data_IF_895117208297
#
_entry.id   IF_895117208297
#
_cell.length_a   1.000
_cell.length_b   1.000
_cell.length_c   1.000
_cell.angle_alpha   90.00
_cell.angle_beta   90.00
_cell.angle_gamma   90.00
#
_symmetry.space_group_name_H-M   'P 1'
#
loop_
_entity.id
_entity.type
_entity.pdbx_description
1 polymer ?
#
# COMPACT_ATOMS: atom_id res chain seq x y z
N UNK A 1 -28.25 -0.28 -32.85
CA UNK A 1 -28.52 0.84 -31.27
C UNK A 1 -28.86 0.12 -29.68
N UNK A 2 -29.10 -0.78 -29.81
CA UNK A 2 -29.37 -1.56 -28.58
C UNK A 2 -28.05 -2.39 -28.01
N UNK A 3 -27.45 -2.52 -28.65
CA UNK A 3 -25.93 -3.44 -28.17
C UNK A 3 -24.89 -2.25 -27.60
N UNK A 4 -25.06 -1.32 -28.42
CA UNK A 4 -24.27 0.35 -27.59
C UNK A 4 -24.85 0.93 -26.58
N UNK A 5 -26.13 0.56 -26.41
CA UNK A 5 -26.33 1.11 -24.71
C UNK A 5 -26.09 0.34 -23.74
N UNK A 6 -26.23 -1.39 -24.05
CA UNK A 6 -26.12 -2.20 -23.47
C UNK A 6 -24.31 -2.12 -22.49
N UNK A 7 -23.82 -2.21 -23.91
CA UNK A 7 -21.96 -1.86 -23.43
C UNK A 7 -21.62 -0.78 -22.73
N UNK A 8 -22.40 0.45 -22.91
CA UNK A 8 -22.09 2.00 -22.17
C UNK A 8 -22.56 1.08 -21.01
N UNK A 9 -23.62 0.65 -20.10
CA UNK A 9 -24.61 0.34 -18.98
C UNK A 9 -23.50 -0.33 -18.54
N UNK A 10 -22.50 -1.45 -19.32
CA UNK A 10 -21.99 -2.14 -18.28
C UNK A 10 -20.57 -1.47 -17.77
N UNK A 11 -20.21 -0.77 -18.87
CA UNK A 11 -18.51 0.08 -18.68
C UNK A 11 -18.90 1.08 -17.10
N UNK A 12 -19.95 1.98 -17.45
CA UNK A 12 -20.44 2.81 -16.61
C UNK A 12 -20.84 1.85 -14.30
N UNK A 13 -21.46 0.91 -14.75
CA UNK A 13 -21.86 0.22 -13.98
C UNK A 13 -20.29 -0.49 -13.02
N UNK A 14 -19.65 -0.79 -14.33
CA UNK A 14 -18.21 -1.46 -14.26
C UNK A 14 -17.38 -0.11 -13.43
N UNK A 15 -17.00 0.94 -13.71
CA UNK A 15 -16.96 2.28 -13.31
C UNK A 15 -17.24 2.50 -11.80
N UNK A 16 -18.54 2.84 -11.45
CA UNK A 16 -18.90 2.72 -10.45
C UNK A 16 -18.65 1.95 -9.15
N UNK A 17 -18.41 0.36 -9.20
CA UNK A 17 -18.25 -0.70 -8.99
C UNK A 17 -16.76 -0.46 -8.15
N UNK A 18 -15.99 -0.25 -9.41
CA UNK A 18 -14.39 0.16 -8.83
C UNK A 18 -14.57 1.04 -8.07
N UNK A 19 -15.15 2.65 -8.61
CA UNK A 19 -14.93 3.48 -7.13
C UNK A 19 -15.27 2.94 -6.15
N UNK A 20 -16.59 2.37 -6.33
CA UNK A 20 -17.22 1.81 -4.81
C UNK A 20 -16.55 1.36 -3.63
N UNK A 21 -15.37 0.47 -4.79
CA UNK A 21 -14.30 -0.56 -3.88
C UNK A 21 -13.12 0.39 -3.50
N UNK A 22 -12.76 1.28 -4.19
CA UNK A 22 -11.50 1.92 -3.30
C UNK A 22 -12.39 2.69 -2.71
N UNK A 23 -13.36 3.66 -2.95
CA UNK A 23 -13.48 4.71 -1.76
C UNK A 23 -13.73 3.50 -0.37
N UNK A 24 -14.47 2.44 -0.33
CA UNK A 24 -14.45 1.77 0.89
C UNK A 24 -13.42 0.98 1.31
N UNK A 25 -12.50 0.60 0.44
CA UNK A 25 -10.90 -0.27 0.76
C UNK A 25 -10.60 1.00 1.28
N UNK A 26 -10.13 2.64 1.46
CA UNK A 26 -9.53 3.24 1.81
C UNK A 26 -10.34 4.47 2.76
N UNK A 27 -11.41 4.57 2.62
CA UNK A 27 -12.10 5.37 3.65
C UNK A 27 -12.57 4.26 4.53
N UNK A 28 -13.19 3.57 4.54
CA UNK A 28 -13.93 2.90 5.23
C UNK A 28 -12.96 1.54 6.20
N UNK A 29 -12.07 0.97 5.63
CA UNK A 29 -10.67 0.11 6.47
C UNK A 29 -9.84 0.95 6.86
N UNK A 30 -9.58 2.40 6.40
CA UNK A 30 -8.88 3.52 6.93
C UNK A 30 -9.77 4.11 8.02
N UNK A 31 -10.52 4.40 8.59
CA UNK A 31 -11.58 4.15 10.02
C UNK A 31 -11.42 3.55 10.56
N UNK A 32 -12.22 2.20 10.20
CA UNK A 32 -11.59 0.87 11.39
C UNK A 32 -10.08 0.78 11.52
N UNK A 33 -9.16 0.96 11.07
CA UNK A 33 -8.18 0.96 11.22
C UNK A 33 -7.52 2.52 12.38
N UNK A 34 -8.11 3.57 12.33
CA UNK A 34 -7.63 4.56 12.85
C UNK A 34 -7.95 4.13 14.48
N UNK A 35 -9.74 3.98 13.99
CA UNK A 35 -10.60 3.48 15.64
C UNK A 35 -9.79 2.61 15.78
N UNK A 36 -9.15 1.03 15.71
CA UNK A 36 -8.58 0.18 16.40
C UNK A 36 -7.27 0.69 16.37
N UNK A 37 -6.56 1.55 16.03
CA UNK A 37 -5.02 1.87 16.87
C UNK A 37 -5.27 2.73 17.78
N UNK A 38 -6.28 3.60 18.10
CA UNK A 38 -7.13 4.21 18.94
C UNK A 38 -8.13 3.70 20.29
N UNK A 39 -8.86 2.92 19.69
CA UNK A 39 -9.98 1.87 20.85
C UNK A 39 -9.71 0.63 21.07
N UNK A 40 -9.25 0.36 20.11
CA UNK A 40 -8.89 -1.14 19.92
C UNK A 40 -10.48 -1.94 19.69
N UNK A 41 -10.95 -0.92 18.74
CA UNK A 41 -12.54 -1.43 18.46
C UNK A 41 -12.84 -2.27 18.18
N UNK A 42 -12.54 -3.19 16.91
CA UNK A 42 -12.46 -4.45 16.62
C UNK A 42 -11.59 -5.85 17.91
N UNK A 43 -10.60 -4.93 18.15
CA UNK A 43 -10.51 -6.07 19.73
C UNK A 43 -11.57 -6.32 20.11
N UNK A 44 -12.02 -5.19 20.82
CA UNK A 44 -12.81 -5.40 22.40
C UNK A 44 -14.22 -5.55 22.20
N UNK A 45 -14.44 -5.27 20.25
CA UNK A 45 -15.80 -6.08 20.04
C UNK A 45 -15.76 -7.85 20.11
N UNK A 46 -14.94 -8.36 19.86
CA UNK A 46 -14.57 -9.67 19.52
C UNK A 46 -14.29 -10.13 21.15
N UNK A 47 -13.55 -9.50 22.14
CA UNK A 47 -13.36 -9.72 23.61
C UNK A 47 -14.47 -10.06 24.38
N UNK A 48 -15.72 -9.00 24.18
CA UNK A 48 -16.81 -8.56 24.35
C UNK A 48 -17.55 -10.03 24.24
N UNK A 49 -17.65 -10.43 23.10
CA UNK A 49 -18.79 -11.54 22.26
C UNK A 49 -17.92 -12.77 22.58
N UNK A 50 -16.90 -12.97 23.58
CA UNK A 50 -16.27 -14.27 24.10
C UNK A 50 -15.37 -14.60 23.12
N UNK A 51 -14.91 -13.93 22.17
CA UNK A 51 -13.85 -14.29 21.40
C UNK A 51 -12.65 -13.85 21.96
N UNK A 52 -11.33 -13.53 21.13
CA UNK A 52 -10.19 -13.46 21.40
C UNK A 52 -9.47 -12.56 20.46
N UNK A 53 -8.27 -11.37 21.00
CA UNK A 53 -7.45 -10.99 19.77
C UNK A 53 -7.00 -11.33 18.46
N UNK A 54 -6.80 -12.79 18.19
CA UNK A 54 -6.26 -13.33 17.36
C UNK A 54 -7.79 -13.71 16.23
N UNK A 55 -8.71 -14.49 16.56
CA UNK A 55 -10.20 -13.98 16.06
C UNK A 55 -10.54 -12.82 15.18
N UNK A 56 -10.23 -11.65 16.17
CA UNK A 56 -10.64 -10.47 15.55
C UNK A 56 -9.39 -9.94 14.27
N UNK A 57 -8.24 -10.49 14.73
CA UNK A 57 -7.34 -10.63 13.65
C UNK A 57 -7.28 -11.07 12.08
N UNK A 58 -8.37 -12.27 13.01
CA UNK A 58 -8.20 -13.67 11.96
C UNK A 58 -9.22 -13.04 10.49
N UNK A 59 -10.34 -12.12 11.58
CA UNK A 59 -11.49 -11.62 10.74
C UNK A 59 -10.81 -10.28 9.92
N UNK A 60 -10.24 -9.43 10.49
CA UNK A 60 -9.51 -8.32 9.61
C UNK A 60 -8.96 -8.65 8.83
N UNK A 61 -7.67 -9.89 8.45
CA UNK A 61 -7.47 -10.02 7.42
C UNK A 61 -8.47 -10.29 6.41
N UNK A 62 -9.70 -11.24 6.72
CA UNK A 62 -10.57 -11.86 5.70
C UNK A 62 -10.95 -10.52 4.97
N UNK A 63 -11.38 -9.83 5.75
CA UNK A 63 -11.97 -8.48 5.28
C UNK A 63 -11.14 -7.92 4.44
N UNK A 64 -10.05 -7.49 4.60
CA UNK A 64 -8.60 -6.69 3.93
C UNK A 64 -8.65 -7.35 2.76
N UNK A 65 -8.53 -8.51 2.44
CA UNK A 65 -8.21 -9.56 1.30
C UNK A 65 -9.27 -9.44 0.46
N UNK A 66 -10.22 -10.02 0.60
CA UNK A 66 -11.70 -9.82 0.01
C UNK A 66 -11.90 -8.49 -0.31
N UNK A 67 -11.62 -7.27 0.21
CA UNK A 67 -12.07 -5.45 0.08
C UNK A 67 -10.47 -5.48 -1.64
N UNK A 68 -9.74 -6.35 -1.25
CA UNK A 68 -8.26 -6.02 -2.03
C UNK A 68 -8.65 -6.74 -3.45
N UNK A 69 -9.24 -8.12 -2.98
CA UNK A 69 -9.90 -9.10 -4.08
C UNK A 69 -10.76 -8.49 -5.00
N UNK A 70 -11.87 -7.89 -4.57
CA UNK A 70 -12.96 -7.05 -5.26
C UNK A 70 -12.46 -5.90 -5.96
N UNK A 71 -11.37 -4.74 -5.29
CA UNK A 71 -10.85 -3.78 -6.11
C UNK A 71 -10.65 -4.50 -7.20
N UNK A 72 -9.20 -5.21 -7.33
CA UNK A 72 -8.54 -5.55 -8.28
C UNK A 72 -9.48 -6.12 -9.67
N UNK A 73 -10.67 -6.90 -8.96
CA UNK A 73 -11.35 -8.17 -9.88
C UNK A 73 -12.81 -6.61 -10.50
N UNK A 74 -12.61 -5.55 -9.88
CA UNK A 74 -13.63 -4.46 -10.18
C UNK A 74 -12.38 -3.66 -11.75
N UNK A 75 -11.15 -3.64 -11.25
CA UNK A 75 -10.09 -2.94 -11.95
C UNK A 75 -10.16 -3.95 -13.28
N UNK A 76 -10.14 -4.95 -13.00
CA UNK A 76 -9.97 -5.45 -14.52
C UNK A 76 -11.14 -5.49 -15.49
N UNK A 77 -12.48 -5.90 -14.41
CA UNK A 77 -13.13 -5.72 -15.57
C UNK A 77 -13.73 -4.31 -16.51
N UNK A 78 -13.33 -3.16 -15.94
CA UNK A 78 -13.38 -2.52 -16.10
C UNK A 78 -12.39 -1.79 -17.21
N UNK A 79 -11.39 -2.44 -17.11
CA UNK A 79 -10.37 -2.28 -18.38
C UNK A 79 -10.79 -3.17 -19.31
N UNK A 80 -11.43 -4.39 -18.95
CA UNK A 80 -11.98 -5.13 -20.08
C UNK A 80 -12.86 -4.62 -20.87
N UNK A 81 -13.68 -3.90 -20.14
CA UNK A 81 -15.28 -3.40 -20.84
C UNK A 81 -14.62 -1.93 -21.64
N UNK A 82 -13.84 -1.59 -20.88
CA UNK A 82 -12.93 -0.41 -21.79
C UNK A 82 -12.28 -0.58 -22.79
N UNK A 83 -11.23 -1.73 -23.15
CA UNK A 83 -11.18 -2.57 -24.03
C UNK A 83 -11.20 -1.95 -25.62
N UNK A 84 -10.53 -1.48 -26.10
CA UNK A 84 -10.98 -1.32 -27.54
C UNK A 84 -9.85 -1.74 -28.44
N UNK A 85 -9.86 -2.23 -29.58
CA UNK A 85 -9.05 -3.09 -30.89
C UNK A 85 -8.98 -2.09 -31.86
N UNK A 86 -10.10 -1.10 -32.39
CA UNK A 86 -10.27 -0.59 -33.24
C UNK A 86 -9.20 1.04 -33.25
N UNK A 87 -9.11 1.74 -34.49
CA UNK A 87 -8.14 2.96 -34.32
C UNK A 87 -6.61 3.00 -33.69
N UNK A 88 -6.30 2.05 -34.01
CA UNK A 88 -4.66 2.21 -33.64
C UNK A 88 -3.78 1.44 -34.55
N UNK A 89 -2.69 1.73 -34.46
CA UNK A 89 -1.46 1.17 -35.55
C UNK A 89 -1.50 -0.03 -34.62
N UNK A 90 -0.16 -1.76 -35.07
CA UNK A 90 0.01 -2.51 -34.84
C UNK A 90 0.97 -2.04 -33.92
N UNK A 91 2.10 -1.09 -33.77
CA UNK A 91 2.93 -0.90 -33.39
C UNK A 91 2.85 -0.23 -32.04
N UNK A 92 1.58 0.89 -32.05
CA UNK A 92 0.94 1.69 -31.24
C UNK A 92 -0.01 0.16 -29.91
N UNK A 93 -0.48 -0.60 -30.58
CA UNK A 93 -0.89 -1.59 -29.55
C UNK A 93 0.09 -3.10 -29.38
N UNK A 94 0.91 -3.13 -29.63
CA UNK A 94 2.10 -3.99 -29.68
C UNK A 94 2.50 -3.43 -28.33
N UNK A 95 3.44 -2.40 -28.08
CA UNK A 95 3.74 -1.33 -27.62
C UNK A 95 3.07 -1.13 -26.05
N UNK A 96 1.38 -0.73 -26.44
CA UNK A 96 0.46 -0.95 -25.27
C UNK A 96 0.37 -2.34 -23.88
N UNK A 97 0.41 -3.41 -24.74
CA UNK A 97 -0.07 -4.68 -24.84
C UNK A 97 1.61 -4.87 -23.75
N UNK A 98 2.75 -4.72 -24.58
CA UNK A 98 4.00 -5.35 -23.83
C UNK A 98 4.45 -4.43 -22.95
N UNK A 99 4.11 -3.20 -22.64
CA UNK A 99 4.24 -2.00 -21.33
C UNK A 99 3.35 -2.54 -20.40
N UNK A 100 2.26 -2.92 -21.21
CA UNK A 100 1.25 -2.90 -20.09
C UNK A 100 1.17 -4.48 -18.92
N UNK A 101 1.58 -5.44 -19.58
CA UNK A 101 2.25 -6.71 -19.21
C UNK A 101 3.51 -6.89 -18.42
N UNK A 102 4.40 -5.80 -18.88
CA UNK A 102 5.47 -5.45 -18.32
C UNK A 102 5.64 -4.84 -16.64
N UNK A 103 3.86 -3.70 -16.46
CA UNK A 103 4.08 -3.17 -15.14
C UNK A 103 3.26 -3.92 -14.33
N UNK A 104 2.31 -5.19 -14.84
CA UNK A 104 1.28 -6.34 -14.29
C UNK A 104 2.65 -7.07 -13.79
N UNK A 105 3.60 -7.85 -14.46
CA UNK A 105 4.46 -8.69 -14.00
C UNK A 105 5.58 -7.80 -13.04
N UNK A 106 5.48 -6.66 -12.98
CA UNK A 106 6.35 -5.82 -12.00
C UNK A 106 5.65 -5.46 -10.94
N UNK A 107 4.82 -5.36 -10.56
CA UNK A 107 3.79 -5.47 -9.45
C UNK A 107 3.50 -6.44 -9.12
N UNK A 108 3.07 -7.84 -9.50
CA UNK A 108 3.26 -8.88 -9.19
C UNK A 108 4.08 -9.24 -8.26
N UNK A 109 5.38 -9.05 -8.86
CA UNK A 109 6.48 -8.90 -8.44
C UNK A 109 7.07 -8.44 -7.03
N UNK A 110 6.79 -6.88 -6.83
CA UNK A 110 7.12 -6.40 -6.14
C UNK A 110 5.84 -6.45 -4.68
N UNK A 111 4.84 -6.43 -5.29
CA UNK A 111 3.77 -7.17 -4.12
C UNK A 111 4.46 -8.40 -3.23
N UNK A 112 4.65 -9.37 -4.18
CA UNK A 112 5.30 -10.89 -3.35
C UNK A 112 6.91 -10.33 -2.60
N UNK A 113 7.62 -9.87 -3.09
CA UNK A 113 8.64 -9.47 -2.29
C UNK A 113 8.01 -8.17 -1.10
N UNK A 114 7.28 -7.70 -0.78
CA UNK A 114 6.87 -6.88 0.26
C UNK A 114 6.05 -8.00 1.04
N UNK A 115 5.23 -8.85 0.31
CA UNK A 115 4.64 -10.00 1.25
C UNK A 115 5.73 -11.17 1.73
N UNK A 116 6.73 -11.61 1.37
CA UNK A 116 8.29 -11.97 1.44
C UNK A 116 8.55 -11.44 2.67
N UNK A 117 8.65 -9.72 2.64
CA UNK A 117 9.22 -9.09 3.87
C UNK A 117 8.30 -8.99 5.01
N UNK A 118 7.42 -8.72 5.10
CA UNK A 118 6.49 -8.51 6.18
C UNK A 118 5.84 -9.66 7.14
N UNK A 119 5.86 -10.72 6.03
CA UNK A 119 4.74 -11.56 5.82
C UNK A 119 3.35 -11.62 6.45
N UNK A 120 2.55 -12.30 7.06
CA UNK A 120 1.07 -12.20 7.28
C UNK A 120 0.86 -11.11 7.97
N UNK A 121 1.98 -11.05 9.05
CA UNK A 121 1.20 -9.82 10.06
C UNK A 121 1.55 -8.34 9.83
N UNK A 122 2.57 -8.41 8.90
CA UNK A 122 3.16 -6.84 8.53
C UNK A 122 2.10 -6.78 7.79
N UNK A 123 1.33 -7.54 6.44
CA UNK A 123 1.10 -7.38 5.63
C UNK A 123 -0.67 -6.78 5.28
N UNK A 124 -0.93 -7.34 6.52
CA UNK A 124 -2.53 -7.08 6.82
C UNK A 124 -2.64 -6.27 8.43
N UNK A 125 -1.31 -5.43 8.79
CA UNK A 125 -1.44 -4.32 9.50
C UNK A 125 -1.62 -4.60 11.21
N UNK A 126 -1.16 -5.69 11.28
CA UNK A 126 -1.57 -6.63 12.41
C UNK A 126 -0.73 -5.81 13.42
N UNK A 127 0.16 -4.38 13.64
CA UNK A 127 0.86 -3.88 14.58
C UNK A 127 -0.71 -2.98 14.99
N UNK A 128 -1.30 -2.70 14.24
CA UNK A 128 -2.58 -2.18 15.42
C UNK A 128 -2.96 -3.10 15.90
N UNK A 129 -3.05 -3.67 15.91
CA UNK A 129 -3.87 -5.09 16.97
C UNK A 129 -2.38 -5.36 18.18
N UNK A 130 -1.68 -5.50 17.44
CA UNK A 130 -0.52 -6.42 18.37
C UNK A 130 -0.21 -5.59 20.01
N UNK A 131 -0.90 -4.59 20.54
CA UNK A 131 -1.07 -4.33 21.79
C UNK A 131 -1.75 -5.51 22.65
N UNK A 132 -2.27 -6.62 21.89
CA UNK A 132 -2.42 -7.54 22.77
C UNK A 132 -1.12 -8.53 22.72
N UNK A 133 -0.54 -8.90 23.43
CA UNK A 133 0.84 -9.87 23.26
C UNK A 133 0.74 -11.21 23.17
N UNK A 134 -0.69 -11.60 22.91
CA UNK A 134 -1.51 -13.05 22.11
C UNK A 134 -0.85 -13.12 20.56
N UNK A 135 -1.25 -11.68 19.71
CA UNK A 135 -0.75 -11.79 18.23
C UNK A 135 0.41 -11.06 17.81
N UNK A 136 1.09 -11.11 19.35
CA UNK A 136 2.71 -10.43 18.45
C UNK A 136 3.17 -11.97 18.64
N UNK A 137 3.69 -13.39 18.89
CA UNK A 137 3.97 -14.45 18.72
C UNK A 137 3.94 -14.50 16.87
N UNK A 138 2.48 -14.00 15.81
CA UNK A 138 2.41 -13.98 14.88
C UNK A 138 3.74 -12.68 13.88
N UNK A 139 4.00 -11.99 14.63
CA UNK A 139 5.13 -10.81 14.20
C UNK A 139 6.44 -11.60 14.15
N UNK A 140 7.11 -11.33 12.74
CA UNK A 140 8.39 -11.96 12.56
C UNK A 140 9.54 -11.02 13.83
N UNK A 141 9.99 -12.62 14.62
CA UNK A 141 11.16 -12.71 15.77
C UNK A 141 12.01 -11.67 15.66
N UNK A 142 12.89 -11.03 14.01
CA UNK A 142 13.70 -10.19 13.90
C UNK A 142 12.49 -8.85 13.41
N UNK A 143 12.62 -7.61 14.40
CA UNK A 143 12.64 -6.18 13.72
C UNK A 143 13.36 -5.72 12.79
N UNK A 144 14.74 -6.52 12.84
CA UNK A 144 15.63 -5.49 11.27
C UNK A 144 14.98 -6.11 10.61
N UNK A 145 13.40 -6.23 9.65
CA UNK A 145 13.04 -6.25 8.66
C UNK A 145 13.39 -4.81 7.59
N UNK A 146 14.03 -3.71 8.28
CA UNK A 146 14.07 -2.39 7.22
C UNK A 146 15.59 -3.18 6.39
N UNK A 147 16.24 -3.90 6.47
CA UNK A 147 17.40 -4.48 5.94
C UNK A 147 16.89 -5.25 5.02
N UNK A 148 16.12 -6.05 4.66
CA UNK A 148 16.20 -6.68 3.75
C UNK A 148 14.62 -6.58 2.41
N UNK A 149 15.01 -8.05 1.49
CA UNK A 149 14.07 -7.46 0.25
C UNK A 149 14.03 -5.85 -0.60
N UNK A 150 13.16 -5.40 -0.74
CA UNK A 150 12.91 -4.16 -1.60
C UNK A 150 13.31 -3.07 -0.46
N UNK A 151 12.72 -3.11 0.94
CA UNK A 151 13.20 -2.31 1.51
C UNK A 151 14.35 -1.74 2.01
N UNK A 152 15.49 -2.64 1.32
CA UNK A 152 16.69 -2.18 1.44
C UNK A 152 16.80 -0.69 -0.30
N UNK A 153 15.79 -0.60 -0.50
CA UNK A 153 16.12 -0.02 -2.21
C UNK A 153 15.06 1.07 -1.85
N UNK A 154 13.91 1.15 -1.20
CA UNK A 154 12.93 2.05 -1.00
C UNK A 154 12.20 1.62 0.58
N UNK A 155 11.77 3.30 1.09
CA UNK A 155 11.74 3.28 2.66
C UNK A 155 9.88 2.82 2.38
N UNK A 156 9.12 2.76 1.36
CA UNK A 156 7.87 2.87 0.85
C UNK A 156 7.53 1.99 0.14
N UNK A 157 7.70 0.79 -0.22
CA UNK A 157 7.78 0.56 -2.39
C UNK A 157 6.41 0.35 -2.55
N UNK A 158 5.16 0.00 -1.62
CA UNK A 158 4.07 0.11 -1.97
C UNK A 158 3.39 1.99 -2.15
N UNK A 159 4.03 2.76 -1.49
CA UNK A 159 3.63 3.99 -2.41
C UNK A 159 3.82 4.35 -3.28
N UNK A 160 5.47 3.80 -4.11
CA UNK A 160 5.92 4.06 -5.40
C UNK A 160 5.62 3.52 -6.43
N UNK A 161 5.31 1.93 -5.88
CA UNK A 161 5.43 1.08 -6.88
C UNK A 161 3.70 0.06 -6.57
N UNK A 162 4.06 0.05 -5.80
CA UNK A 162 2.85 -1.15 -5.33
C UNK A 162 1.16 -0.79 -6.18
N UNK A 163 0.92 0.26 -7.17
CA UNK A 163 0.07 0.37 -8.35
C UNK A 163 0.48 0.26 -9.22
N UNK A 164 1.62 -0.30 -9.99
CA UNK A 164 1.94 -0.75 -11.55
C UNK A 164 0.91 -1.04 -11.93
N UNK A 165 0.24 -2.55 -11.54
CA UNK A 165 -0.39 -3.33 -12.71
C UNK A 165 -1.61 -2.62 -13.08
N UNK A 166 -2.17 -1.12 -12.14
CA UNK A 166 -3.32 -0.61 -12.84
C UNK A 166 -2.79 0.55 -13.73
N UNK A 167 -2.37 1.19 -14.12
CA UNK A 167 -1.42 1.21 -14.55
C UNK A 167 -1.41 0.80 -16.24
N UNK A 168 -0.55 -0.48 -15.82
CA UNK A 168 -0.66 -1.48 -16.65
C UNK A 168 -1.83 -1.94 -17.84
N UNK A 169 -2.93 -1.88 -16.73
CA UNK A 169 -4.41 -2.03 -17.32
C UNK A 169 -5.11 -0.98 -18.18
N UNK A 170 -4.71 0.45 -17.66
CA UNK A 170 -4.82 1.60 -18.02
C UNK A 170 -4.22 1.84 -19.71
N UNK A 171 -2.91 1.10 -19.95
CA UNK A 171 -2.23 0.79 -21.30
C UNK A 171 -2.79 -0.14 -22.02
N UNK A 172 -2.82 -1.69 -21.69
CA UNK A 172 -3.70 -2.16 -22.26
C UNK A 172 -4.96 -1.87 -22.59
N UNK A 173 -5.95 -1.48 -21.50
CA UNK A 173 -7.10 -1.06 -22.46
C UNK A 173 -7.55 -0.08 -23.07
N UNK A 174 -6.21 1.16 -23.12
CA UNK A 174 -6.13 2.20 -23.76
C UNK A 174 -7.19 3.36 -23.81
N UNK A 175 -7.45 3.64 -22.05
CA UNK A 175 -8.99 4.22 -21.71
C UNK A 175 -8.23 5.15 -21.07
N UNK A 176 -8.67 5.92 -21.05
CA UNK A 176 -8.32 7.41 -19.93
C UNK A 176 -9.18 7.35 -19.13
N UNK A 177 -10.44 6.72 -19.05
CA UNK A 177 -10.90 6.25 -17.48
C UNK A 177 -10.16 5.18 -16.70
N UNK A 178 -9.89 4.28 -17.58
CA UNK A 178 -9.14 3.21 -16.48
C UNK A 178 -7.39 3.98 -15.93
N UNK A 179 -7.37 5.02 -16.67
CA UNK A 179 -6.22 5.37 -16.20
C UNK A 179 -6.29 6.40 -14.89
N UNK A 180 -7.77 7.37 -15.06
CA UNK A 180 -8.34 8.27 -13.88
C UNK A 180 -8.65 7.58 -13.32
N UNK A 181 -9.31 6.20 -12.90
CA UNK A 181 -9.46 5.46 -11.92
C UNK A 181 -8.14 4.55 -11.17
N UNK A 182 -6.72 4.16 -11.95
CA UNK A 182 -5.32 3.90 -11.87
C UNK A 182 -4.88 5.63 -10.56
N UNK A 183 -5.12 6.79 -11.32
CA UNK A 183 -4.86 7.82 -10.50
C UNK A 183 -5.93 7.91 -9.20
N UNK A 184 -6.77 7.87 -9.62
CA UNK A 184 -7.75 8.12 -7.92
C UNK A 184 -7.51 7.03 -6.86
N UNK A 185 -7.07 5.51 -7.24
CA UNK A 185 -6.86 4.56 -6.34
C UNK A 185 -5.14 5.26 -6.02
N UNK A 186 -3.99 5.21 -7.06
CA UNK A 186 -3.01 6.00 -6.21
C UNK A 186 -3.22 7.22 -5.06
N UNK A 187 -4.16 8.55 -5.62
CA UNK A 187 -4.15 8.93 -4.31
C UNK A 187 -4.87 9.21 -3.12
N UNK A 188 -5.93 7.77 -3.38
CA UNK A 188 -6.30 7.18 -2.10
C UNK A 188 -5.51 6.50 -1.17
N UNK A 189 -4.74 6.07 -1.86
CA UNK A 189 -3.43 4.68 -1.30
C UNK A 189 -2.67 5.79 -0.36
N UNK A 190 -1.85 7.44 -1.46
CA UNK A 190 -1.32 8.23 -0.43
C UNK A 190 -1.94 8.94 0.66
N UNK A 191 -3.37 8.96 0.74
CA UNK A 191 -3.86 9.20 1.58
C UNK A 191 -3.74 8.86 3.05
N UNK A 192 -4.88 7.42 2.55
CA UNK A 192 -4.47 6.04 3.78
C UNK A 192 -3.42 6.29 4.20
N UNK A 193 -2.09 6.02 3.66
CA UNK A 193 -0.56 5.59 3.95
C UNK A 193 -0.70 7.38 5.08
N UNK A 194 -0.82 8.39 4.60
CA UNK A 194 -0.75 9.90 5.10
C UNK A 194 -1.28 9.78 6.74
N UNK A 195 -2.60 9.57 6.28
CA UNK A 195 -3.72 9.77 7.28
C UNK A 195 -3.79 8.72 8.20
N UNK A 196 -3.28 7.67 8.32
CA UNK A 196 -3.83 6.67 9.38
C UNK A 196 -2.24 5.92 9.32
N UNK A 197 -1.65 5.08 8.27
CA UNK A 197 -0.54 4.06 8.81
C UNK A 197 0.52 5.16 9.12
N UNK A 198 0.56 6.15 8.49
CA UNK A 198 2.17 6.61 9.22
C UNK A 198 2.66 7.49 10.85
N UNK A 199 1.03 8.24 11.26
CA UNK A 199 0.97 8.49 12.35
C UNK A 199 0.79 6.98 13.42
N UNK A 200 -0.06 6.20 12.63
CA UNK A 200 0.16 5.05 13.73
C UNK A 200 1.70 4.65 14.49
N UNK A 201 2.22 4.44 13.03
CA UNK A 201 3.42 3.65 12.87
C UNK A 201 4.63 4.50 13.58
N UNK A 202 4.44 5.74 13.76
CA UNK A 202 5.31 6.93 14.73
C UNK A 202 4.52 6.58 16.21
N UNK A 203 4.00 6.78 16.00
CA UNK A 203 3.03 6.64 17.73
C UNK A 203 3.68 5.00 18.30
N UNK A 204 3.98 4.49 17.55
CA UNK A 204 4.57 2.58 17.96
C UNK A 204 6.06 2.35 18.08
N UNK A 205 6.76 2.99 16.81
CA UNK A 205 7.97 3.10 16.43
C UNK A 205 9.11 4.20 16.29
N UNK A 206 8.35 5.28 16.62
CA UNK A 206 9.06 6.88 16.59
C UNK A 206 9.99 7.05 17.76
N UNK A 207 10.21 6.61 18.75
CA UNK A 207 11.05 6.87 19.72
C UNK A 207 11.98 5.88 19.56
N UNK A 208 11.72 4.81 18.40
CA UNK A 208 13.39 3.95 17.93
C UNK A 208 13.96 4.24 16.48
N UNK A 209 13.20 5.08 15.73
CA UNK A 209 13.63 4.94 14.26
C UNK A 209 14.29 6.57 14.07
N UNK A 210 15.53 6.83 14.13
CA UNK A 210 16.16 7.59 12.91
C UNK A 210 15.88 7.21 11.78
N UNK A 211 15.95 8.20 10.77
CA UNK A 211 14.89 7.83 9.26
C UNK A 211 15.72 7.85 8.35
N UNK A 212 16.79 6.95 8.42
CA UNK A 212 17.34 7.57 6.46
C UNK A 212 17.29 6.36 6.01
N UNK A 213 16.99 6.59 4.86
CA UNK A 213 16.73 5.33 3.60
C UNK A 213 17.52 5.14 3.58
N UNK A 214 18.46 3.92 2.85
CA UNK A 214 19.72 3.45 2.11
C UNK A 214 20.23 4.06 1.51
N UNK A 215 18.96 4.87 0.14
CA UNK A 215 19.88 5.83 -0.83
C UNK A 215 19.67 6.91 0.17
N UNK A 216 19.10 7.41 0.49
CA UNK A 216 18.63 8.79 1.29
C UNK A 216 20.38 8.89 1.82
N UNK A 217 21.00 7.56 2.29
CA UNK A 217 22.47 7.43 3.61
C UNK A 217 23.33 7.70 2.13
N UNK A 218 23.25 6.82 1.05
CA UNK A 218 24.08 6.94 -0.01
C UNK A 218 24.41 8.12 -0.88
N UNK A 219 23.47 8.47 -0.62
CA UNK A 219 23.25 10.41 -1.49
C UNK A 219 23.84 11.00 -0.38
N UNK A 220 23.66 11.44 0.58
CA UNK A 220 24.27 12.27 2.03
C UNK A 220 25.65 11.81 2.26
N UNK A 221 25.93 10.39 2.42
CA UNK A 221 27.52 10.16 2.41
C UNK A 221 28.02 11.05 0.89
N UNK A 222 27.81 10.63 -0.37
CA UNK A 222 28.34 10.65 -1.34
C UNK A 222 27.99 12.65 -0.92
N UNK A 223 27.34 13.17 -1.25
CA UNK A 223 27.26 15.05 -0.97
C UNK A 223 28.33 15.31 0.17
N UNK A 224 28.18 14.75 1.40
CA UNK A 224 28.86 15.02 2.26
C UNK A 224 31.04 14.57 2.47
N UNK A 225 31.21 13.61 1.02
CA UNK A 225 32.30 12.94 0.76
C UNK A 225 32.66 14.36 -0.12
N UNK A 226 31.83 14.93 -1.35
CA UNK A 226 32.18 15.80 -2.20
C UNK A 226 32.41 16.97 -1.40
N UNK A 227 31.59 18.13 -0.87
CA UNK A 227 31.80 18.67 0.27
C UNK A 227 33.31 18.82 1.17
N UNK A 228 33.49 18.09 1.49
CA UNK A 228 34.53 18.06 2.68
C UNK A 228 34.31 18.93 3.75
N UNK A 229 32.63 19.47 3.88
CA UNK A 229 31.90 20.09 5.72
C UNK A 229 30.71 19.22 5.70
N UNK A 230 30.45 18.34 6.53
CA UNK A 230 29.69 17.79 7.42
C UNK A 230 28.05 18.61 7.17
N UNK A 231 27.48 19.02 5.88
CA UNK A 231 26.09 19.44 6.02
C UNK A 231 25.20 18.87 6.72
N UNK A 232 25.65 17.66 6.83
CA UNK A 232 24.02 17.27 8.02
C UNK A 232 24.95 16.61 9.07
N UNK A 233 24.30 17.06 10.53
CA UNK A 233 24.89 16.66 11.93
C UNK A 233 23.72 15.68 12.29
N UNK A 234 23.79 14.34 12.81
CA UNK A 234 23.34 13.31 13.41
C UNK A 234 22.67 14.46 14.77
N UNK A 235 21.22 14.16 15.70
CA UNK A 235 21.31 15.03 16.24
C UNK A 235 21.05 14.30 17.55
N UNK A 236 22.20 13.45 17.71
CA UNK A 236 22.10 12.07 18.64
C UNK A 236 22.71 12.56 19.79
N UNK A 237 23.57 14.10 19.91
CA UNK A 237 23.86 14.65 21.18
C UNK A 237 23.94 15.41 22.38
N UNK A 238 22.21 15.60 22.18
CA UNK A 238 21.56 17.02 22.78
C UNK A 238 21.12 16.15 24.13
N UNK A 239 21.35 15.01 24.52
CA UNK A 239 20.87 14.10 26.17
C UNK A 239 21.97 13.95 26.84
N UNK A 240 23.53 14.17 26.48
CA UNK A 240 24.07 14.18 27.69
C UNK A 240 24.71 15.00 28.37
N UNK A 241 24.41 16.54 28.58
CA UNK A 241 24.76 17.34 29.09
C UNK A 241 24.24 17.86 30.58
N UNK A 242 23.28 17.53 30.76
CA UNK A 242 22.33 17.84 32.15
C UNK A 242 22.21 16.83 33.07
N UNK A 243 23.32 16.14 33.12
CA UNK A 243 23.69 15.41 34.36
C UNK A 243 24.73 15.22 35.34
N UNK A 244 25.47 16.54 35.47
CA UNK A 244 26.44 17.42 36.21
C UNK A 244 26.44 18.70 36.47
N UNK A 245 24.87 18.67 36.94
CA UNK A 245 25.09 20.00 38.20
C UNK A 245 24.48 20.47 39.37
#
# INVERSE_FOLDING_TARGET
MWATGYTQFVFLYSVAQCVGWILFRTLVLGLLLKKQSTSQLITRWYIRHGGNSEEAFSSWRAVYNTTTIMTYGAFGLVALTAYSWGGADYGTLFLAHTLGLLLIAFHVWSSRSVYETLGDFGWFYGDFFARDSSILSLAPSDIKLYYTGIYRYLNNPDKVIGQAAFYGLALISRSWAVFALALLLQICNLLFSSYVETPHMEKIYGAQVHRDSGIVRTVKNAVNKGVGQTVFVDDARSTAVDASS
#
